data_IF_993465968830
#
_entry.id   IF_993465968830
#
_cell.length_a   1.000
_cell.length_b   1.000
_cell.length_c   1.000
_cell.angle_alpha   90.00
_cell.angle_beta   90.00
_cell.angle_gamma   90.00
#
_symmetry.space_group_name_H-M   'P 1'
#
loop_
_entity.id
_entity.type
_entity.pdbx_description
1 polymer ?
#
# COMPACT_ATOMS: atom_id res chain seq x y z
N UNK A 1 -3.91 -1.64 -10.80
CA UNK A 1 -3.79 -0.11 -10.19
C UNK A 1 -2.54 -0.12 -9.96
N UNK A 2 -2.50 -0.09 -8.38
CA UNK A 2 -1.59 -0.09 -7.57
C UNK A 2 0.08 0.05 -7.74
N UNK A 3 0.78 -1.03 -8.64
CA UNK A 3 1.46 -1.33 -9.64
C UNK A 3 1.95 -0.37 -10.04
N UNK A 4 0.84 -0.18 -11.29
CA UNK A 4 1.41 1.01 -12.39
C UNK A 4 1.38 2.16 -11.73
N UNK A 5 0.72 2.75 -10.82
CA UNK A 5 0.93 4.03 -9.65
C UNK A 5 2.66 3.88 -9.40
N UNK A 6 2.85 2.64 -8.92
CA UNK A 6 4.33 2.53 -7.62
C UNK A 6 4.66 2.77 -9.46
N UNK A 7 4.80 2.01 -10.39
CA UNK A 7 5.87 2.20 -11.43
C UNK A 7 6.29 3.21 -11.90
N UNK A 8 5.07 4.41 -11.96
CA UNK A 8 4.99 5.55 -12.79
C UNK A 8 6.11 6.64 -11.57
N UNK A 9 5.87 6.43 -10.25
CA UNK A 9 6.34 7.15 -9.12
C UNK A 9 8.05 6.79 -9.02
N UNK A 10 7.70 5.73 -9.56
CA UNK A 10 9.37 4.77 -9.48
C UNK A 10 9.88 5.71 -10.85
N UNK A 11 9.75 5.51 -11.98
CA UNK A 11 10.47 6.18 -12.92
C UNK A 11 10.30 7.17 -13.69
N UNK A 12 9.60 8.92 -12.74
CA UNK A 12 9.43 9.89 -12.32
C UNK A 12 10.53 10.04 -11.52
N UNK A 13 11.32 9.50 -11.01
CA UNK A 13 11.80 9.39 -9.91
C UNK A 13 13.70 9.12 -10.02
N UNK A 14 13.69 8.30 -10.37
CA UNK A 14 14.47 7.61 -10.16
C UNK A 14 14.98 7.17 -11.65
N UNK A 15 16.54 7.24 -12.04
CA UNK A 15 16.99 7.13 -13.46
C UNK A 15 16.79 5.49 -14.04
N UNK A 16 16.61 5.78 -15.46
CA UNK A 16 16.30 4.71 -15.84
C UNK A 16 17.55 3.65 -15.72
N UNK A 17 16.99 2.16 -15.20
CA UNK A 17 18.01 0.89 -15.16
C UNK A 17 18.73 1.19 -14.19
N UNK A 18 18.39 2.02 -13.09
CA UNK A 18 18.75 1.91 -11.58
C UNK A 18 18.32 0.78 -10.81
N UNK A 19 19.00 0.31 -10.42
CA UNK A 19 18.62 -0.94 -9.43
C UNK A 19 18.49 -0.46 -8.23
N UNK A 20 17.09 -0.28 -7.78
CA UNK A 20 16.49 0.62 -6.40
C UNK A 20 16.84 -0.73 -5.16
N UNK A 21 16.84 -0.35 -4.59
CA UNK A 21 17.02 -1.33 -2.76
C UNK A 21 15.26 -1.07 -1.86
N UNK A 22 14.95 -1.47 -2.23
CA UNK A 22 13.17 -1.52 -2.14
C UNK A 22 13.29 -2.43 -0.37
N UNK A 23 12.51 -1.77 0.65
CA UNK A 23 12.00 -2.48 1.93
C UNK A 23 10.10 -2.46 1.56
N UNK A 24 9.73 -3.79 1.88
CA UNK A 24 8.26 -3.91 1.87
C UNK A 24 7.91 -4.61 2.79
N UNK A 25 7.21 -3.66 3.91
CA UNK A 25 6.85 -3.56 5.20
C UNK A 25 5.46 -4.47 5.32
N UNK A 26 5.45 -5.49 5.81
CA UNK A 26 4.44 -6.60 5.97
C UNK A 26 3.87 -6.75 4.73
N UNK A 27 4.75 -7.49 4.02
CA UNK A 27 4.60 -7.89 2.33
C UNK A 27 3.65 -9.16 1.90
N UNK A 28 2.68 -9.61 3.13
CA UNK A 28 1.53 -11.03 3.12
C UNK A 28 2.85 -11.83 2.06
N UNK A 29 1.66 -12.25 1.22
CA UNK A 29 2.54 -13.47 0.40
C UNK A 29 3.82 -13.15 -0.76
N UNK A 30 3.88 -11.80 -0.69
CA UNK A 30 4.98 -11.27 -1.03
C UNK A 30 5.02 -10.95 -2.51
N UNK A 31 3.39 -10.67 -3.29
CA UNK A 31 3.30 -10.47 -4.84
C UNK A 31 4.03 -8.78 -5.27
N UNK A 32 4.10 -7.95 -4.51
CA UNK A 32 4.90 -6.70 -4.98
C UNK A 32 6.55 -6.84 -4.76
N UNK A 33 6.63 -7.47 -3.63
CA UNK A 33 8.57 -7.50 -3.56
C UNK A 33 8.65 -8.30 -4.92
N UNK A 34 7.93 -9.58 -5.08
CA UNK A 34 7.98 -10.51 -6.00
C UNK A 34 8.80 -9.98 -7.08
N UNK A 35 6.99 -9.10 -7.93
CA UNK A 35 7.14 -8.16 -8.95
C UNK A 35 8.38 -6.98 -9.05
N UNK A 36 9.03 -6.70 -8.06
CA UNK A 36 9.89 -5.64 -8.39
C UNK A 36 10.82 -6.55 -8.36
N UNK A 37 11.53 -7.53 -7.55
CA UNK A 37 12.23 -8.40 -7.76
C UNK A 37 12.94 -8.61 -9.32
N UNK A 38 11.63 -8.98 -9.87
CA UNK A 38 11.49 -9.21 -11.46
C UNK A 38 12.06 -8.54 -12.07
N UNK A 39 11.57 -7.19 -11.80
CA UNK A 39 11.98 -5.72 -12.07
C UNK A 39 13.48 -5.44 -12.25
N UNK A 40 14.14 -6.25 -11.53
CA UNK A 40 15.47 -6.07 -11.60
C UNK A 40 15.77 -5.10 -10.00
N UNK A 41 15.44 -5.22 -8.99
CA UNK A 41 15.51 -4.09 -7.64
C UNK A 41 16.21 -5.43 -6.93
N UNK A 42 16.73 -4.63 -5.82
CA UNK A 42 16.94 -5.70 -4.84
C UNK A 42 15.74 -5.10 -3.55
N UNK A 43 15.34 -6.35 -3.52
CA UNK A 43 14.40 -6.15 -2.83
C UNK A 43 14.04 -6.99 -1.24
N UNK A 44 14.26 -6.55 0.05
CA UNK A 44 13.92 -7.22 1.28
C UNK A 44 12.58 -6.81 1.68
N UNK A 45 11.81 -8.41 2.34
CA UNK A 45 10.64 -8.33 2.31
C UNK A 45 10.58 -8.41 3.70
N UNK A 46 9.35 -7.52 5.17
CA UNK A 46 9.51 -7.92 6.14
C UNK A 46 7.70 -8.42 6.39
N UNK A 47 7.56 -9.52 7.31
CA UNK A 47 6.55 -10.11 6.98
C UNK A 47 6.33 -10.71 8.90
N UNK A 48 5.41 -10.49 10.06
CA UNK A 48 5.28 -11.26 10.98
C UNK A 48 4.57 -12.51 10.98
N UNK A 49 3.84 -12.52 10.16
CA UNK A 49 2.76 -13.91 9.95
C UNK A 49 3.58 -14.94 9.30
N UNK A 50 4.16 -16.13 10.16
CA UNK A 50 5.06 -16.99 9.52
C UNK A 50 4.11 -18.30 8.51
N UNK A 51 3.04 -17.63 7.97
CA UNK A 51 2.21 -18.80 7.23
C UNK A 51 2.19 -18.08 5.61
N UNK A 52 2.22 -16.39 5.93
CA UNK A 52 2.71 -15.55 4.85
C UNK A 52 3.98 -15.68 4.45
N UNK A 53 4.97 -15.51 5.58
CA UNK A 53 6.25 -16.01 4.80
C UNK A 53 6.81 -17.24 4.47
N UNK A 54 6.15 -18.77 4.90
CA UNK A 54 5.89 -19.65 3.95
C UNK A 54 5.74 -19.53 2.66
N UNK A 55 4.30 -18.98 2.41
CA UNK A 55 4.10 -18.66 1.33
C UNK A 55 4.63 -18.16 0.51
N UNK A 56 5.35 -16.90 0.78
CA UNK A 56 6.30 -15.66 -0.09
C UNK A 56 7.46 -16.67 -0.40
N UNK A 57 8.10 -17.47 0.69
CA UNK A 57 9.40 -18.11 0.16
C UNK A 57 9.10 -19.80 -0.59
N UNK A 58 7.79 -19.96 -0.90
CA UNK A 58 7.45 -20.88 -1.65
C UNK A 58 7.27 -20.07 -3.02
N UNK A 59 6.83 -19.09 -3.25
CA UNK A 59 6.85 -18.58 -4.57
C UNK A 59 8.12 -18.12 -4.80
N UNK A 60 8.81 -17.80 -3.99
CA UNK A 60 10.10 -17.57 -4.57
C UNK A 60 11.29 -18.43 -5.03
N UNK A 61 10.79 -19.75 -4.35
CA UNK A 61 11.79 -20.55 -4.33
C UNK A 61 11.53 -21.25 -6.04
N UNK A 62 10.58 -21.12 -6.35
CA UNK A 62 9.69 -20.82 -7.78
C UNK A 62 10.36 -20.12 -8.94
N UNK A 63 11.53 -19.28 -8.47
CA UNK A 63 11.65 -18.31 -9.81
C UNK A 63 13.03 -18.15 -9.83
N UNK A 64 13.61 -18.30 -11.08
CA UNK A 64 14.88 -18.23 -11.90
C UNK A 64 15.90 -17.52 -10.31
N UNK A 65 17.15 -18.47 -10.94
CA UNK A 65 17.89 -17.88 -9.53
C UNK A 65 18.57 -16.36 -9.53
N UNK A 66 18.22 -15.78 -11.14
CA UNK A 66 18.86 -13.96 -11.05
C UNK A 66 17.77 -13.55 -10.45
N UNK A 67 16.48 -13.83 -9.87
CA UNK A 67 15.16 -13.12 -9.21
C UNK A 67 15.58 -13.44 -7.79
N UNK A 68 15.55 -14.75 -7.41
CA UNK A 68 15.58 -15.32 -6.00
C UNK A 68 17.34 -14.71 -5.23
N UNK A 69 18.19 -14.33 -5.97
CA UNK A 69 19.37 -13.87 -5.23
C UNK A 69 19.10 -12.20 -5.49
N UNK A 70 17.61 -11.36 -5.92
CA UNK A 70 17.46 -10.17 -5.26
C UNK A 70 16.73 -9.92 -4.48
N UNK A 71 15.82 -11.00 -3.91
CA UNK A 71 15.21 -11.26 -2.83
C UNK A 71 15.28 -11.59 -1.38
N UNK A 72 14.87 -10.71 -0.30
CA UNK A 72 15.56 -11.30 0.59
C UNK A 72 14.30 -11.16 1.60
N UNK A 73 13.82 -12.13 2.41
CA UNK A 73 12.67 -12.46 3.22
C UNK A 73 12.92 -12.60 4.73
N UNK A 74 12.44 -11.61 5.33
CA UNK A 74 12.86 -11.64 6.59
C UNK A 74 11.33 -11.73 7.55
N UNK A 75 11.41 -12.24 8.86
CA UNK A 75 10.51 -12.85 9.55
C UNK A 75 10.51 -11.69 10.86
N UNK A 76 9.41 -10.63 11.10
CA UNK A 76 9.55 -9.86 11.92
C UNK A 76 8.41 -8.68 11.77
N UNK A 77 8.25 -8.07 12.98
CA UNK A 77 7.22 -7.52 13.37
C UNK A 77 8.14 -5.73 12.33
N UNK A 78 6.96 -4.86 11.75
CA UNK A 78 7.36 -3.56 10.52
C UNK A 78 7.63 -2.37 11.72
N UNK A 79 7.25 -2.61 12.87
CA UNK A 79 7.26 -1.53 13.84
C UNK A 79 8.96 -1.79 14.60
N UNK A 80 9.58 -2.93 13.82
CA UNK A 80 10.91 -2.99 14.51
C UNK A 80 11.90 -2.59 13.69
N UNK A 81 11.87 -2.22 12.06
CA UNK A 81 12.31 -2.27 11.19
C UNK A 81 13.80 -1.65 11.77
N UNK A 82 13.81 -0.67 12.51
CA UNK A 82 15.47 0.01 13.12
C UNK A 82 16.16 -1.03 13.94
N UNK A 83 15.80 -2.34 14.07
CA UNK A 83 16.64 -3.42 14.73
C UNK A 83 17.24 -3.83 13.38
N UNK A 84 16.51 -4.44 12.22
CA UNK A 84 16.77 -5.02 11.07
C UNK A 84 17.89 -4.52 10.20
N UNK A 85 17.71 -2.22 10.07
CA UNK A 85 18.17 -1.93 9.10
C UNK A 85 18.52 -0.66 9.50
N UNK A 86 20.10 -0.05 9.09
CA UNK A 86 20.25 1.05 9.23
C UNK A 86 19.65 2.69 8.58
N UNK A 87 19.20 3.40 9.28
CA UNK A 87 18.70 4.85 8.60
C UNK A 87 18.96 4.74 7.31
N UNK A 88 18.16 5.11 6.19
CA UNK A 88 18.48 5.63 4.78
C UNK A 88 19.01 4.52 3.62
N UNK A 89 19.25 3.31 4.08
CA UNK A 89 19.01 2.16 3.89
C UNK A 89 18.30 1.94 2.31
N UNK A 90 17.82 2.73 2.38
CA UNK A 90 16.29 2.07 1.13
C UNK A 90 15.95 3.18 0.22
N UNK A 91 15.55 2.89 -1.24
CA UNK A 91 15.37 4.15 -1.90
C UNK A 91 13.86 4.26 -2.38
N UNK A 92 13.25 2.64 -2.05
CA UNK A 92 11.99 2.63 -1.72
C UNK A 92 11.46 1.78 -0.80
N UNK A 93 10.26 2.61 0.05
CA UNK A 93 9.69 2.19 0.79
C UNK A 93 8.32 1.72 0.85
N UNK A 94 7.60 0.38 0.77
CA UNK A 94 5.95 0.32 0.89
C UNK A 94 5.70 -0.41 2.05
N UNK A 95 4.49 0.17 2.27
CA UNK A 95 3.92 -0.47 3.22
C UNK A 95 1.94 -0.31 3.20
N UNK A 96 1.80 -1.57 2.68
CA UNK A 96 0.39 -1.48 1.67
C UNK A 96 -0.63 -2.45 2.16
N UNK A 97 -1.51 -1.87 2.97
CA UNK A 97 -2.44 -2.58 4.07
C UNK A 97 -2.44 -2.92 5.35
N UNK A 98 -1.43 -2.33 5.79
CA UNK A 98 -0.92 -2.94 7.28
C UNK A 98 -1.25 -1.94 7.98
N UNK A 99 -1.71 -0.43 7.95
CA UNK A 99 -1.80 0.40 9.01
C UNK A 99 -3.16 0.46 9.65
N UNK A 100 -4.07 -0.21 8.72
CA UNK A 100 -5.19 -0.93 9.23
C UNK A 100 -5.32 -1.72 10.52
N UNK A 101 -3.93 -2.56 10.42
CA UNK A 101 -4.36 -3.43 12.30
C UNK A 101 -3.35 -2.81 12.95
N UNK A 102 -2.60 -1.30 13.12
CA UNK A 102 -1.88 -1.14 13.58
C UNK A 102 -2.79 0.31 14.31
N UNK A 103 -3.18 0.25 15.63
CA UNK A 103 -3.73 0.96 16.42
C UNK A 103 -3.29 2.92 16.27
N UNK A 104 -2.04 2.96 16.53
CA UNK A 104 -1.17 3.98 16.90
C UNK A 104 0.02 4.02 15.44
N UNK A 105 -0.12 4.52 14.83
CA UNK A 105 0.65 4.27 12.98
C UNK A 105 1.54 5.31 13.34
N UNK A 106 1.42 6.38 13.62
CA UNK A 106 3.06 7.30 13.74
C UNK A 106 4.21 6.92 14.00
N UNK A 107 4.37 6.15 15.21
CA UNK A 107 5.90 5.66 15.16
C UNK A 107 6.18 4.60 14.21
N UNK A 108 5.18 4.02 13.64
CA UNK A 108 5.65 2.86 12.25
C UNK A 108 5.65 3.43 11.57
N UNK A 109 5.11 4.40 11.06
CA UNK A 109 5.27 5.87 9.58
C UNK A 109 6.45 6.57 10.28
N UNK A 110 7.39 6.64 11.18
CA UNK A 110 8.47 7.67 11.85
C UNK A 110 9.38 6.65 11.22
N UNK A 111 9.08 5.23 11.98
CA UNK A 111 10.24 4.70 11.54
C UNK A 111 10.56 3.84 9.80
N UNK A 112 9.30 3.72 8.95
CA UNK A 112 9.63 3.72 7.79
C UNK A 112 10.24 5.18 7.31
N UNK A 113 9.42 6.05 7.57
CA UNK A 113 10.41 7.39 6.78
C UNK A 113 11.89 7.16 7.07
N UNK A 114 12.49 7.35 8.42
CA UNK A 114 13.67 6.47 8.56
C UNK A 114 14.75 5.43 7.50
N UNK A 115 14.48 4.63 7.38
CA UNK A 115 14.57 3.78 6.35
C UNK A 115 14.62 4.01 4.86
N UNK A 116 14.11 5.32 4.75
CA UNK A 116 14.50 6.06 2.96
C UNK A 116 15.83 6.81 3.16
N UNK A 117 16.32 6.76 1.76
CA UNK A 117 17.12 7.38 1.50
C UNK A 117 16.64 9.10 1.34
N UNK A 118 17.59 10.20 1.32
CA UNK A 118 17.20 11.39 0.77
C UNK A 118 16.39 11.35 -0.49
N UNK A 119 15.51 12.00 -1.10
CA UNK A 119 14.89 11.81 -1.95
C UNK A 119 14.38 10.26 -2.12
N UNK A 120 14.05 9.64 -1.20
CA UNK A 120 13.66 8.25 -1.07
C UNK A 120 11.62 8.23 -1.51
N UNK A 121 11.67 7.13 -1.98
CA UNK A 121 9.88 6.94 -1.80
C UNK A 121 9.22 5.93 -1.04
N UNK A 122 8.13 6.71 -0.32
CA UNK A 122 7.34 5.98 0.06
C UNK A 122 5.96 5.80 0.09
N UNK A 123 5.67 4.66 -0.13
CA UNK A 123 4.58 4.45 -0.89
C UNK A 123 3.52 3.45 0.24
N UNK A 124 2.52 3.63 0.75
CA UNK A 124 1.19 3.88 1.17
C UNK A 124 -0.15 3.01 0.98
N UNK A 125 -0.68 1.66 1.24
CA UNK A 125 -1.78 1.81 0.48
C UNK A 125 -2.86 1.74 2.02
N UNK A 126 -3.49 2.24 2.19
CA UNK A 126 -4.72 2.29 3.51
C UNK A 126 -6.14 2.34 2.65
N UNK A 127 -6.92 2.04 3.53
CA UNK A 127 -8.59 2.27 3.75
C UNK A 127 -8.81 3.46 4.00
N UNK A 128 -9.18 4.17 2.82
CA UNK A 128 -10.13 5.41 2.86
C UNK A 128 -11.10 5.76 4.04
N UNK A 129 -10.66 6.31 5.20
CA UNK A 129 -11.85 6.68 6.22
C UNK A 129 -12.83 7.89 5.68
N UNK A 130 -12.64 8.63 4.42
CA UNK A 130 -13.34 9.29 3.99
C UNK A 130 -14.65 9.03 2.76
N UNK A 131 -14.72 8.10 2.63
CA UNK A 131 -15.16 6.93 2.33
C UNK A 131 -15.89 5.63 2.28
N UNK A 132 -15.90 5.32 3.86
CA UNK A 132 -16.28 4.43 4.71
C UNK A 132 -18.01 4.50 4.36
N UNK A 133 -18.73 5.16 4.44
CA UNK A 133 -19.96 5.37 4.27
C UNK A 133 -20.74 4.98 2.62
N UNK A 134 -19.38 5.02 1.92
CA UNK A 134 -20.34 5.06 0.46
C UNK A 134 -20.81 3.91 0.31
N UNK A 135 -20.08 2.46 0.83
CA UNK A 135 -20.08 1.06 0.35
C UNK A 135 -21.14 0.76 0.55
N UNK A 136 -21.73 1.09 2.22
CA UNK A 136 -23.05 0.77 3.02
C UNK A 136 -24.14 1.26 2.34
N UNK A 137 -24.07 2.70 2.08
CA UNK A 137 -25.21 3.77 1.53
C UNK A 137 -25.54 2.77 0.14
N UNK A 138 -24.45 2.79 -0.53
CA UNK A 138 -24.73 1.87 -1.99
C UNK A 138 -25.49 0.47 -1.78
N UNK A 139 -24.82 -0.07 -0.64
CA UNK A 139 -25.89 -1.33 -0.80
C UNK A 139 -27.28 -1.37 -0.10
N UNK A 140 -27.76 -0.17 0.66
CA UNK A 140 -29.03 -0.02 1.08
C UNK A 140 -28.47 -0.37 2.99
N UNK A 141 -27.40 -0.48 3.38
CA UNK A 141 -27.36 -0.60 4.98
C UNK A 141 -27.29 0.64 5.33
N UNK A 142 -28.47 1.60 5.53
CA UNK A 142 -28.43 3.00 5.95
C UNK A 142 -27.98 3.81 7.44
N UNK A 143 -28.07 2.72 8.34
CA UNK A 143 -27.54 2.56 9.55
C UNK A 143 -26.45 2.80 9.91
N UNK A 144 -25.53 1.47 8.94
CA UNK A 144 -24.12 1.63 8.85
C UNK A 144 -23.81 2.98 8.18
N UNK A 145 -24.29 3.40 6.81
CA UNK A 145 -23.78 3.99 6.04
C UNK A 145 -23.56 5.83 7.23
N UNK A 146 -24.66 5.41 7.92
CA UNK A 146 -24.43 7.15 8.98
C UNK A 146 -23.61 6.65 10.19
N UNK A 147 -23.60 5.51 10.66
CA UNK A 147 -22.31 5.26 11.39
C UNK A 147 -21.24 5.46 10.95
N UNK A 148 -20.60 5.23 9.51
CA UNK A 148 -19.68 5.46 9.49
C UNK A 148 -19.01 6.77 9.04
N UNK A 149 -19.70 7.83 9.00
CA UNK A 149 -19.53 9.10 9.18
C UNK A 149 -18.82 9.89 10.23
N UNK A 150 -19.10 9.00 11.61
CA UNK A 150 -18.69 9.83 12.59
C UNK A 150 -17.40 8.92 13.34
N UNK A 151 -16.45 7.84 12.54
CA UNK A 151 -16.04 7.13 12.90
C UNK A 151 -15.04 6.86 11.55
N UNK A 152 -13.62 6.00 11.93
CA UNK A 152 -12.58 5.81 11.10
C UNK A 152 -12.34 4.16 11.31
N UNK A 153 -13.01 3.55 12.62
CA UNK A 153 -13.58 1.83 13.02
C UNK A 153 -14.15 1.40 11.95
N UNK A 154 -14.16 0.15 11.24
CA UNK A 154 -15.01 -0.59 10.39
C UNK A 154 -14.82 -1.84 10.21
N UNK A 155 -15.63 -2.58 9.93
CA UNK A 155 -15.43 -4.39 9.89
C UNK A 155 -15.06 -4.39 8.35
N UNK A 156 -14.21 -5.33 8.20
CA UNK A 156 -13.35 -5.31 6.76
C UNK A 156 -14.13 -6.47 6.09
N UNK A 157 -13.96 -7.24 5.20
CA UNK A 157 -14.31 -8.20 4.40
C UNK A 157 -14.17 -9.32 5.21
N UNK A 158 -13.28 -9.63 6.08
CA UNK A 158 -12.94 -10.87 6.44
C UNK A 158 -13.07 -11.44 8.12
N UNK A 159 -14.69 -9.43 8.61
CA UNK A 159 -15.19 -9.68 9.99
C UNK A 159 -14.02 -9.31 10.97
N UNK A 160 -12.78 -8.52 10.67
CA UNK A 160 -12.09 -8.59 11.61
C UNK A 160 -12.60 -6.44 11.67
N UNK A 161 -12.15 -5.99 12.98
CA UNK A 161 -12.97 -5.11 13.31
C UNK A 161 -11.26 -3.75 12.96
N UNK A 162 -11.10 -3.12 12.54
CA UNK A 162 -9.87 -2.51 11.40
C UNK A 162 -10.32 -0.70 11.44
N UNK A 163 -9.29 0.04 11.68
CA UNK A 163 -9.44 1.43 11.21
C UNK A 163 -8.92 1.80 9.80
N UNK A 164 -9.34 2.58 9.90
CA UNK A 164 -9.57 3.46 8.18
C UNK A 164 -8.38 4.64 8.61
N UNK A 165 -7.76 5.35 7.73
CA UNK A 165 -7.25 6.46 7.67
C UNK A 165 -7.67 7.61 6.83
N UNK A 166 -7.70 9.04 7.64
CA UNK A 166 -8.25 10.05 6.11
C UNK A 166 -6.86 10.93 5.37
N UNK A 167 -6.81 11.06 4.58
CA UNK A 167 -6.07 12.13 3.63
C UNK A 167 -5.50 12.85 4.16
N UNK A 168 -6.28 14.08 4.84
CA UNK A 168 -6.19 14.80 5.83
C UNK A 168 -4.82 14.50 6.50
N UNK A 169 -4.94 13.81 7.89
CA UNK A 169 -4.67 13.56 8.86
C UNK A 169 -3.27 12.14 8.19
N UNK A 170 -3.28 11.67 7.21
CA UNK A 170 -2.05 10.87 7.08
C UNK A 170 -0.86 12.00 6.10
N UNK A 171 -1.73 13.25 5.05
CA UNK A 171 -0.84 14.25 4.72
C UNK A 171 0.19 15.47 5.58
N UNK A 172 -0.40 15.31 6.93
CA UNK A 172 0.16 16.19 8.08
C UNK A 172 1.33 15.40 9.12
N UNK A 173 0.82 14.35 9.17
CA UNK A 173 1.93 13.02 9.72
C UNK A 173 2.69 12.93 8.53
N UNK A 174 3.11 12.62 7.28
CA UNK A 174 3.73 12.35 6.40
C UNK A 174 4.90 13.50 6.22
N UNK A 175 4.10 15.05 6.36
CA UNK A 175 5.00 15.95 6.56
C UNK A 175 5.95 16.10 7.66
N UNK A 176 5.64 16.13 8.91
CA UNK A 176 5.85 15.81 10.29
C UNK A 176 6.58 15.19 10.82
N UNK A 177 6.56 13.89 9.59
CA UNK A 177 7.94 12.70 9.59
C UNK A 177 9.14 12.70 8.65
N UNK A 178 8.98 13.98 8.14
CA UNK A 178 10.02 14.48 7.04
C UNK A 178 9.84 13.51 5.24
N UNK A 179 8.59 13.24 5.62
CA UNK A 179 8.24 12.17 4.00
C UNK A 179 7.40 13.00 3.58
N UNK A 180 7.05 14.49 3.07
CA UNK A 180 5.75 14.89 3.11
C UNK A 180 5.05 14.42 1.45
N UNK A 181 3.94 14.23 1.64
CA UNK A 181 2.89 13.62 0.15
C UNK A 181 3.38 14.46 -1.06
N UNK A 182 3.85 13.72 -1.82
CA UNK A 182 4.07 13.92 -3.02
C UNK A 182 2.86 13.84 -4.38
N UNK A 183 2.36 12.71 -3.81
CA UNK A 183 1.26 12.47 -4.87
C UNK A 183 0.25 11.43 -4.22
N UNK A 184 -1.06 11.44 -4.71
CA UNK A 184 -1.84 10.35 -4.51
C UNK A 184 -2.86 10.00 -5.22
N UNK A 185 -3.25 8.55 -5.19
CA UNK A 185 -4.08 7.90 -5.92
C UNK A 185 -5.55 7.51 -5.48
N UNK A 186 -7.00 7.73 -6.05
CA UNK A 186 -7.78 6.26 -5.53
C UNK A 186 -7.73 5.23 -6.04
N UNK A 187 -8.24 3.96 -5.44
CA UNK A 187 -7.92 2.80 -5.83
C UNK A 187 -9.21 2.54 -5.18
N UNK A 188 -9.84 1.38 -6.24
CA UNK A 188 -11.15 0.76 -6.22
C UNK A 188 -12.40 1.94 -6.32
N UNK A 189 -12.61 2.80 -7.17
CA UNK A 189 -13.67 4.16 -7.15
C UNK A 189 -15.21 2.95 -7.70
N UNK A 190 -15.14 1.97 -8.27
CA UNK A 190 -16.39 1.94 -8.79
C UNK A 190 -16.47 0.07 -8.61
N UNK A 191 -15.57 -0.38 -7.70
CA UNK A 191 -15.18 -1.50 -8.05
C UNK A 191 -15.60 -2.67 -6.24
N UNK A 192 -15.43 -1.23 -5.55
CA UNK A 192 -15.72 -1.79 -3.96
C UNK A 192 -17.05 -2.04 -3.88
N UNK A 193 -18.04 -1.24 -4.28
CA UNK A 193 -19.37 -1.46 -4.37
C UNK A 193 -19.73 -3.14 -5.11
N UNK A 194 -18.77 -3.49 -5.58
CA UNK A 194 -19.38 -4.90 -6.22
C UNK A 194 -20.05 -6.30 -4.94
N UNK A 195 -20.55 -6.56 -5.23
CA UNK A 195 -20.37 -7.88 -4.66
C UNK A 195 -19.37 -8.86 -4.45
N UNK A 196 -19.03 -9.28 -3.66
CA UNK A 196 -18.07 -10.44 -3.42
C UNK A 196 -17.53 -11.75 -3.94
N UNK A 197 -18.70 -12.70 -4.41
CA UNK A 197 -18.80 -13.26 -5.69
C UNK A 197 -19.11 -12.65 -6.83
N UNK A 198 -19.36 -11.05 -7.40
CA UNK A 198 -19.22 -10.80 -9.19
C UNK A 198 -18.59 -11.40 -9.81
N UNK A 199 -18.71 -11.74 -10.45
CA UNK A 199 -18.04 -12.01 -11.46
C UNK A 199 -16.86 -11.27 -11.98
N UNK A 200 -15.63 -11.44 -12.37
CA UNK A 200 -14.66 -10.42 -13.48
C UNK A 200 -15.46 -10.09 -14.64
N UNK A 201 -15.88 -8.56 -15.18
CA UNK A 201 -16.44 -8.22 -15.91
C UNK A 201 -15.61 -9.02 -17.63
N UNK A 202 -16.01 -9.58 -18.10
CA UNK A 202 -15.21 -10.02 -19.57
C UNK A 202 -14.49 -8.73 -20.30
N UNK A 203 -14.51 -7.31 -20.28
CA UNK A 203 -13.72 -6.39 -20.23
C UNK A 203 -13.04 -5.57 -19.38
N UNK A 204 -11.95 -6.66 -18.41
CA UNK A 204 -11.44 -6.29 -17.51
C UNK A 204 -10.28 -5.38 -18.04
N UNK A 205 -9.95 -5.24 -19.47
CA UNK A 205 -9.20 -3.60 -19.38
C UNK A 205 -10.16 -2.26 -19.45
N UNK A 206 -11.13 -2.53 -20.27
CA UNK A 206 -11.77 -1.36 -20.20
C UNK A 206 -12.13 -0.76 -18.34
N UNK A 207 -12.39 -1.94 -17.59
CA UNK A 207 -12.62 -1.84 -16.14
C UNK A 207 -11.07 -1.14 -15.38
N UNK A 208 -10.25 -1.52 -15.36
CA UNK A 208 -9.01 -1.00 -15.49
C UNK A 208 -8.45 0.20 -15.59
N UNK A 209 -8.86 0.29 -17.20
CA UNK A 209 -8.70 1.86 -18.10
C UNK A 209 -9.71 3.13 -16.58
N UNK A 210 -10.96 2.43 -16.24
CA UNK A 210 -11.79 3.18 -16.18
C UNK A 210 -11.40 3.65 -14.37
N UNK A 211 -10.96 2.71 -13.82
CA UNK A 211 -10.63 2.44 -12.64
C UNK A 211 -8.96 3.35 -12.65
N UNK A 212 -8.23 3.64 -13.53
CA UNK A 212 -7.19 4.42 -12.97
C UNK A 212 -7.26 5.93 -13.98
N UNK A 213 -8.23 5.85 -14.15
CA UNK A 213 -8.60 7.47 -14.75
C UNK A 213 -9.25 8.43 -13.43
N UNK A 214 -10.87 6.76 -12.86
CA UNK A 214 -11.11 7.85 -11.91
C UNK A 214 -10.10 8.49 -10.53
N UNK A 215 -9.03 7.21 -10.54
CA UNK A 215 -8.18 7.16 -9.14
C UNK A 215 -7.29 8.23 -9.64
N UNK A 216 -7.38 8.89 -10.50
CA UNK A 216 -6.39 10.50 -10.65
C UNK A 216 -7.17 11.54 -10.80
N UNK A 217 -8.84 11.62 -10.61
CA UNK A 217 -9.30 12.93 -11.20
C UNK A 217 -10.39 12.91 -9.95
N UNK A 218 -10.08 14.59 -9.72
CA UNK A 218 -11.28 15.16 -8.52
C UNK A 218 -12.79 14.86 -9.51
N UNK A 219 -14.00 14.90 -8.41
CA UNK A 219 -13.74 14.27 -7.46
C UNK A 219 -14.03 12.91 -6.86
N UNK A 220 -13.54 12.05 -8.23
CA UNK A 220 -13.82 10.44 -8.03
C UNK A 220 -12.67 9.82 -7.21
N UNK A 221 -11.30 10.35 -7.50
CA UNK A 221 -10.56 9.74 -6.52
C UNK A 221 -10.27 9.88 -5.02
N UNK A 222 -11.32 10.94 -4.10
CA UNK A 222 -11.72 11.33 -2.98
C UNK A 222 -12.78 10.46 -2.73
N UNK A 223 -13.51 9.45 -3.30
CA UNK A 223 -14.33 8.88 -2.81
C UNK A 223 -13.89 7.32 -2.89
N UNK A 224 -12.94 6.82 -3.48
CA UNK A 224 -12.00 5.61 -3.41
C UNK A 224 -12.43 4.82 -2.29
N UNK A 225 -12.16 3.30 -2.63
CA UNK A 225 -12.07 2.63 -1.38
C UNK A 225 -10.51 2.77 -0.85
N UNK A 226 -9.45 3.19 -1.36
CA UNK A 226 -8.64 2.74 -0.61
C UNK A 226 -7.63 4.10 -1.40
N UNK A 227 -6.68 4.78 -0.75
CA UNK A 227 -6.16 5.85 -0.95
C UNK A 227 -4.31 5.22 -1.18
N UNK A 228 -3.75 5.30 -2.51
CA UNK A 228 -2.31 4.96 -2.73
C UNK A 228 -1.75 6.31 -2.29
N UNK A 229 -1.39 6.85 -1.46
CA UNK A 229 -0.31 7.66 -0.84
C UNK A 229 1.00 7.67 -1.11
N UNK A 230 2.44 8.50 -1.74
CA UNK A 230 3.53 8.73 -2.37
C UNK A 230 3.82 9.46 -1.61
N UNK A 231 4.76 9.77 -0.27
CA UNK A 231 5.52 10.31 0.22
C UNK A 231 7.27 10.64 -0.27
N UNK A 232 8.02 11.28 -0.26
CA UNK A 232 8.89 11.83 -0.66
C UNK A 232 9.94 12.59 0.51
N UNK A 233 11.08 11.52 1.01
CA UNK A 233 12.32 11.81 1.94
C UNK A 233 12.88 12.92 0.98
N UNK A 234 13.02 14.44 2.04
CA UNK A 234 13.54 15.26 2.08
C UNK A 234 14.93 15.37 2.66
#
# INVERSE_FOLDING_TARGET
>A
MVARQLDEQISGRFPVGQRLRVLDVGMGRGTQALRLARAGHQVTGLEQDPRMVAVARESLAGEPEGIRKRMRIIEGDGRDTGVHFLPGAFDVVLCHGVLMHVEEPDPLLAGLARMLAHGGLLSLLVRNGDALALRPGLSGAWADALTAFDTTAYRNRLGLDVRADRLKDLTSTLAGIGAPLHAWYGVSVFTDSAADDAEVPGDARTLLAVEEKAGRTDPYRGVAALLHLCGVRG
#
